data_IF_125531487137
#
_entry.id   IF_125531487137
#
_cell.length_a   1.000
_cell.length_b   1.000
_cell.length_c   1.000
_cell.angle_alpha   90.00
_cell.angle_beta   90.00
_cell.angle_gamma   90.00
#
_symmetry.space_group_name_H-M   'P 1'
#
loop_
_entity.id
_entity.type
_entity.pdbx_description
1 polymer ?
#
# COMPACT_ATOMS: atom_id res chain seq x y z
N UNK A 1 12.91 28.15 20.94
CA UNK A 1 12.03 28.77 21.84
C UNK A 1 10.71 28.20 21.23
N UNK A 2 10.67 27.79 20.32
CA UNK A 2 9.72 27.14 19.75
C UNK A 2 8.93 25.68 20.42
N UNK A 3 10.25 24.52 20.27
CA UNK A 3 10.20 23.39 21.13
C UNK A 3 9.98 23.44 22.70
N UNK A 4 10.31 24.50 23.27
CA UNK A 4 10.41 24.65 24.60
C UNK A 4 9.10 25.07 25.18
N UNK A 5 8.07 25.64 24.19
CA UNK A 5 6.69 26.29 24.17
C UNK A 5 5.80 25.48 24.02
N UNK A 6 6.39 24.52 23.15
CA UNK A 6 5.52 23.38 22.26
C UNK A 6 4.78 23.68 21.39
N UNK A 7 5.49 24.99 20.26
CA UNK A 7 4.58 25.66 19.26
C UNK A 7 4.69 24.64 17.88
N UNK A 8 4.46 23.33 18.04
CA UNK A 8 5.42 22.35 16.94
C UNK A 8 4.90 22.86 15.20
N UNK A 9 4.02 23.40 15.18
CA UNK A 9 3.43 24.09 13.77
C UNK A 9 4.34 25.24 13.30
N UNK A 10 4.80 26.38 14.61
CA UNK A 10 5.65 26.91 13.87
C UNK A 10 7.13 26.52 14.02
N UNK A 11 7.33 25.78 14.80
CA UNK A 11 8.83 25.16 14.48
C UNK A 11 8.64 23.85 13.37
N UNK A 12 7.25 23.91 12.82
CA UNK A 12 7.71 23.24 11.55
C UNK A 12 8.12 23.83 10.30
N UNK A 13 7.28 24.98 10.47
CA UNK A 13 7.28 26.04 9.59
C UNK A 13 8.36 26.16 9.44
N UNK A 14 8.99 26.78 10.09
CA UNK A 14 10.50 27.46 10.21
C UNK A 14 11.91 26.11 9.74
N UNK A 15 11.54 24.96 10.40
CA UNK A 15 12.44 23.75 10.13
C UNK A 15 12.25 23.72 8.18
N UNK A 16 10.73 23.74 7.79
CA UNK A 16 10.69 23.23 6.53
C UNK A 16 11.58 24.54 5.91
N UNK A 17 10.95 25.94 5.75
CA UNK A 17 12.11 27.02 5.12
C UNK A 17 13.70 26.78 5.04
N UNK A 18 14.13 26.09 6.15
CA UNK A 18 15.60 25.64 6.70
C UNK A 18 15.89 24.72 5.71
N UNK A 19 14.80 23.71 5.28
CA UNK A 19 15.77 22.38 5.14
C UNK A 19 15.77 22.69 3.40
N UNK A 20 14.65 23.66 2.55
CA UNK A 20 15.32 24.01 1.43
C UNK A 20 16.15 25.07 1.04
N UNK A 21 16.92 25.39 2.08
CA UNK A 21 17.99 26.94 1.84
C UNK A 21 19.40 25.99 2.18
N UNK A 22 18.78 24.23 2.81
CA UNK A 22 20.21 23.54 3.00
C UNK A 22 20.86 23.08 1.26
N UNK A 23 22.38 23.31 1.23
CA UNK A 23 23.19 22.86 0.01
C UNK A 23 23.67 21.88 0.54
N UNK A 24 23.92 21.16 1.53
CA UNK A 24 24.28 20.63 2.37
C UNK A 24 23.53 19.69 2.37
N UNK A 25 23.95 18.32 1.48
CA UNK A 25 22.83 16.89 1.54
C UNK A 25 22.59 16.10 2.81
N UNK A 26 23.80 16.10 3.36
CA UNK A 26 23.27 15.43 4.97
C UNK A 26 22.66 16.42 6.14
N UNK A 27 22.91 17.72 6.21
CA UNK A 27 22.43 18.63 6.35
C UNK A 27 20.78 18.34 6.36
N UNK A 28 20.66 18.54 4.75
CA UNK A 28 18.96 18.36 4.63
C UNK A 28 18.65 17.32 5.05
N UNK A 29 19.17 15.92 4.85
CA UNK A 29 18.82 14.54 5.11
C UNK A 29 18.56 15.10 6.85
N UNK A 30 19.20 15.27 7.40
CA UNK A 30 18.60 15.08 9.08
C UNK A 30 17.81 16.15 9.17
N UNK A 31 17.45 17.20 9.03
CA UNK A 31 16.44 18.12 8.33
C UNK A 31 15.24 17.44 8.30
N UNK A 32 15.16 17.16 6.91
CA UNK A 32 14.13 16.10 6.35
C UNK A 32 13.51 15.51 7.51
N UNK A 33 14.17 14.25 8.24
CA UNK A 33 13.86 13.40 8.63
C UNK A 33 13.47 14.13 10.25
N UNK A 34 13.84 15.09 10.83
CA UNK A 34 13.26 15.76 11.71
C UNK A 34 12.13 16.09 11.84
N UNK A 35 11.75 16.74 10.47
CA UNK A 35 10.54 17.05 9.62
C UNK A 35 9.37 16.11 9.83
N UNK A 36 9.97 14.80 9.59
CA UNK A 36 8.92 13.64 9.30
C UNK A 36 8.47 13.39 10.53
N UNK A 37 9.49 13.09 11.61
CA UNK A 37 9.05 13.05 12.74
C UNK A 37 8.64 14.11 13.54
N UNK A 38 8.44 15.33 13.25
CA UNK A 38 7.91 16.39 13.66
C UNK A 38 6.60 16.20 13.22
N UNK A 39 5.95 16.10 12.35
CA UNK A 39 4.59 15.53 11.71
C UNK A 39 3.96 14.79 11.97
N UNK A 40 4.97 13.30 12.31
CA UNK A 40 3.86 12.46 12.51
C UNK A 40 3.58 12.43 14.12
N UNK A 41 4.84 12.60 14.47
CA UNK A 41 4.65 12.15 16.34
C UNK A 41 3.82 13.82 16.82
N UNK A 42 4.19 14.96 16.47
CA UNK A 42 3.74 15.82 17.60
C UNK A 42 2.77 16.80 16.58
N UNK A 43 2.70 17.45 15.34
CA UNK A 43 1.25 17.90 14.43
C UNK A 43 0.65 17.34 13.89
N UNK A 44 0.68 15.64 14.13
CA UNK A 44 -0.12 14.42 13.34
C UNK A 44 -0.84 15.37 12.04
N UNK A 45 0.42 16.01 10.76
CA UNK A 45 -0.29 16.49 9.65
C UNK A 45 0.06 14.63 9.07
N UNK A 46 -0.39 13.86 8.61
CA UNK A 46 0.11 12.84 8.01
C UNK A 46 -0.22 13.13 6.91
N UNK A 47 -0.44 14.10 6.10
CA UNK A 47 0.28 14.63 4.29
C UNK A 47 1.67 15.48 4.44
N UNK A 48 2.05 16.09 5.36
CA UNK A 48 3.43 16.79 5.54
C UNK A 48 4.12 15.90 6.04
N UNK A 49 4.09 15.03 7.10
CA UNK A 49 4.45 13.89 7.47
C UNK A 49 5.16 12.72 6.10
N UNK A 50 4.23 12.47 5.05
CA UNK A 50 4.29 11.69 3.47
C UNK A 50 5.60 12.51 3.26
N UNK A 51 5.08 13.99 2.78
CA UNK A 51 5.87 15.18 1.73
C UNK A 51 7.92 14.61 2.43
N UNK A 52 7.72 15.36 3.42
CA UNK A 52 8.97 15.30 4.20
C UNK A 52 9.82 14.40 3.80
N UNK A 53 9.13 12.70 4.66
CA UNK A 53 9.94 11.62 4.23
C UNK A 53 9.59 11.35 2.48
N UNK A 54 9.12 11.49 1.58
CA UNK A 54 9.21 11.58 -0.09
C UNK A 54 10.77 12.26 -0.47
N UNK A 55 10.72 13.71 0.31
CA UNK A 55 11.93 14.32 0.07
C UNK A 55 13.10 13.71 0.33
N UNK A 56 12.81 13.56 1.40
CA UNK A 56 14.23 12.30 2.43
C UNK A 56 15.12 11.66 1.36
N UNK A 57 14.02 10.74 0.80
CA UNK A 57 14.24 9.38 0.24
C UNK A 57 14.07 9.53 -1.81
N UNK A 58 14.07 11.50 -2.14
CA UNK A 58 14.80 12.03 -3.19
C UNK A 58 16.18 11.83 -2.89
N UNK A 59 16.60 12.29 -1.71
CA UNK A 59 17.81 12.41 -1.96
C UNK A 59 18.66 11.93 -1.45
N UNK A 60 18.02 10.80 -0.46
CA UNK A 60 18.31 9.54 0.31
C UNK A 60 17.69 7.92 0.29
N UNK A 61 17.81 7.11 -0.99
CA UNK A 61 16.73 6.02 -1.33
C UNK A 61 16.74 5.11 -0.74
N UNK A 62 18.09 5.59 -0.18
CA UNK A 62 18.74 3.58 1.04
C UNK A 62 18.42 4.31 2.06
N UNK A 63 17.93 5.48 2.76
CA UNK A 63 16.95 5.44 4.08
C UNK A 63 16.25 4.89 4.37
N UNK A 64 16.37 3.78 5.14
CA UNK A 64 15.89 2.75 5.92
C UNK A 64 14.52 3.42 6.80
N UNK A 65 14.78 3.79 7.57
CA UNK A 65 14.11 4.88 8.50
C UNK A 65 12.69 5.63 7.97
N UNK A 66 13.48 6.16 6.68
CA UNK A 66 12.14 6.85 6.03
C UNK A 66 11.51 5.92 5.42
N UNK A 67 12.10 4.74 4.49
CA UNK A 67 11.33 3.96 4.31
C UNK A 67 10.32 2.97 4.91
N UNK A 68 10.87 3.00 6.08
CA UNK A 68 9.46 2.23 6.88
C UNK A 68 8.59 3.30 7.68
N UNK A 69 8.63 4.48 7.73
CA UNK A 69 7.99 5.39 7.88
C UNK A 69 6.76 5.97 7.15
N UNK A 70 7.46 5.68 5.71
CA UNK A 70 6.41 5.95 4.57
C UNK A 70 5.38 5.07 4.45
N UNK A 71 5.84 3.76 4.47
CA UNK A 71 5.22 2.49 4.46
C UNK A 71 4.30 2.37 5.67
N UNK A 72 4.29 2.95 6.58
CA UNK A 72 3.52 3.04 7.87
C UNK A 72 2.70 3.94 7.27
N UNK A 73 2.49 5.00 7.16
CA UNK A 73 1.80 6.14 6.78
C UNK A 73 1.04 5.84 5.80
N UNK A 74 1.64 5.30 5.03
CA UNK A 74 0.53 4.84 3.82
C UNK A 74 -0.46 3.57 3.97
N UNK A 75 -0.16 2.34 4.79
CA UNK A 75 -1.12 1.29 5.48
C UNK A 75 -1.85 2.46 6.55
N UNK A 76 -1.63 3.39 7.71
CA UNK A 76 -2.54 3.90 8.10
C UNK A 76 -3.31 4.62 7.84
N UNK A 77 -3.12 5.31 6.29
CA UNK A 77 -3.99 6.14 5.35
C UNK A 77 -4.78 5.23 4.62
N UNK A 78 -4.77 3.66 4.34
CA UNK A 78 -4.86 2.87 3.69
C UNK A 78 -4.46 3.79 2.38
N UNK A 79 -3.48 4.01 2.12
CA UNK A 79 -3.38 4.54 0.22
C UNK A 79 -2.31 3.54 -0.18
N UNK A 80 -3.59 2.36 -0.52
CA UNK A 80 -2.67 1.02 -0.88
C UNK A 80 -2.37 0.95 -2.19
N UNK A 81 -2.28 2.05 -3.05
CA UNK A 81 -1.92 2.38 -4.84
C UNK A 81 -0.70 3.59 -4.53
N UNK A 82 -0.49 4.18 -3.49
CA UNK A 82 1.06 4.43 -3.23
C UNK A 82 1.51 3.45 -2.72
N UNK A 83 1.52 2.60 -1.85
CA UNK A 83 2.41 1.52 -1.25
C UNK A 83 1.99 0.86 -2.26
N UNK A 84 1.45 0.13 -3.02
CA UNK A 84 1.86 -0.54 -4.34
C UNK A 84 3.06 0.07 -4.99
N UNK A 85 2.64 0.95 -5.52
CA UNK A 85 3.68 1.87 -6.34
C UNK A 85 5.67 1.98 -5.54
N UNK A 86 5.10 2.30 -4.20
CA UNK A 86 6.89 2.26 -3.40
C UNK A 86 7.13 1.22 -3.44
N UNK A 87 6.69 -0.22 -3.51
CA UNK A 87 7.03 -1.51 -3.28
C UNK A 87 7.08 -1.90 -4.94
N UNK A 88 6.66 -1.30 -5.64
CA UNK A 88 6.86 -1.58 -7.67
C UNK A 88 8.30 -1.38 -8.13
N UNK A 89 8.79 0.05 -7.35
CA UNK A 89 9.64 0.72 -7.45
C UNK A 89 10.91 -0.01 -7.39
N UNK A 90 10.90 -1.06 -6.56
CA UNK A 90 11.98 -1.61 -5.52
C UNK A 90 11.81 -3.16 -6.38
N UNK A 91 11.04 -3.80 -7.07
CA UNK A 91 10.48 -5.01 -7.22
C UNK A 91 10.41 -6.01 -6.27
N UNK A 92 10.14 -5.41 -5.00
CA UNK A 92 9.55 -6.19 -4.14
C UNK A 92 8.13 -6.92 -3.82
N UNK A 93 7.72 -7.00 -5.22
CA UNK A 93 5.94 -7.88 -4.93
C UNK A 93 5.81 -8.79 -4.00
N UNK A 94 6.69 -9.53 -3.12
CA UNK A 94 6.46 -10.49 -2.38
C UNK A 94 6.46 -10.29 -0.96
N UNK A 95 7.30 -9.23 -0.43
CA UNK A 95 7.03 -8.03 0.43
C UNK A 95 5.58 -7.50 0.43
N UNK A 96 4.94 -6.44 -0.61
CA UNK A 96 3.53 -6.04 -0.39
C UNK A 96 2.69 -7.12 -0.42
N UNK A 97 2.91 -8.15 -1.28
CA UNK A 97 1.84 -9.23 -0.48
C UNK A 97 1.33 -9.56 0.72
N UNK A 98 2.78 -9.92 1.28
CA UNK A 98 2.91 -10.01 3.21
C UNK A 98 2.65 -8.89 3.46
N UNK A 99 2.56 -8.08 3.20
CA UNK A 99 1.99 -6.40 3.89
C UNK A 99 0.70 -6.45 3.45
N UNK A 100 -0.05 -6.87 2.23
CA UNK A 100 -1.05 -6.79 1.97
C UNK A 100 -1.94 -8.08 2.88
N UNK A 101 -1.62 -9.00 3.18
CA UNK A 101 -1.85 -10.49 3.54
C UNK A 101 -2.24 -10.04 5.18
N UNK A 102 -1.17 -9.33 5.87
CA UNK A 102 -1.14 -8.95 6.84
C UNK A 102 -2.53 -8.12 7.39
N UNK A 103 -2.42 -7.04 6.30
CA UNK A 103 -4.18 -5.98 6.51
C UNK A 103 -5.58 -6.66 6.50
N UNK A 104 -5.07 -7.91 5.60
CA UNK A 104 -6.47 -8.72 5.38
C UNK A 104 -7.07 -8.73 6.73
N UNK A 105 -6.17 -10.00 7.68
CA UNK A 105 -6.54 -10.12 9.03
C UNK A 105 -6.86 -9.13 9.81
N UNK A 106 -6.99 -7.78 9.69
CA UNK A 106 -7.15 -5.96 10.63
C UNK A 106 -8.38 -5.82 10.47
N UNK A 107 -8.48 -5.72 8.54
CA UNK A 107 -9.91 -5.06 8.32
C UNK A 107 -10.87 -5.98 7.91
N UNK A 108 -12.37 -4.80 7.53
CA UNK A 108 -13.35 -4.70 7.56
C UNK A 108 -13.51 -5.73 6.33
N UNK A 109 -14.64 -6.45 5.91
CA UNK A 109 -14.90 -7.04 4.94
C UNK A 109 -14.73 -6.19 3.48
N UNK A 110 -15.21 -5.39 3.47
CA UNK A 110 -15.62 -4.62 2.01
C UNK A 110 -13.60 -3.99 1.59
N UNK A 111 -12.69 -4.06 2.49
CA UNK A 111 -11.34 -3.83 2.27
C UNK A 111 -10.79 -4.99 2.51
N UNK A 112 -11.34 -6.05 3.31
CA UNK A 112 -10.77 -7.51 2.33
C UNK A 112 -11.16 -8.25 1.86
N UNK A 113 -11.70 -7.66 0.65
CA UNK A 113 -12.49 -8.07 -0.26
C UNK A 113 -11.14 -7.55 -1.19
N UNK A 114 -11.52 -5.88 -1.25
CA UNK A 114 -10.28 -5.41 -1.81
C UNK A 114 -8.58 -5.53 -2.15
N UNK A 115 -8.41 -6.00 -0.56
CA UNK A 115 -7.14 -5.99 -0.79
C UNK A 115 -6.64 -7.79 -1.44
N UNK A 116 -7.71 -8.83 -1.00
CA UNK A 116 -7.24 -9.81 -1.70
C UNK A 116 -7.65 -9.90 -3.36
N UNK A 117 -8.12 -9.32 -3.70
CA UNK A 117 -8.61 -8.51 -5.36
C UNK A 117 -6.49 -8.14 -5.56
N UNK A 118 -6.01 -7.12 -5.19
CA UNK A 118 -4.87 -6.86 -5.26
C UNK A 118 -3.73 -7.97 -4.81
N UNK A 119 -3.75 -8.88 -3.81
CA UNK A 119 -3.19 -10.30 -3.86
C UNK A 119 -3.23 -11.07 -4.83
N UNK A 120 -4.35 -11.18 -5.00
CA UNK A 120 -4.96 -12.04 -6.64
C UNK A 120 -3.81 -11.72 -7.99
N UNK A 121 -4.02 -10.66 -8.16
CA UNK A 121 -3.52 -9.69 -9.23
C UNK A 121 -2.33 -9.43 -9.23
N UNK A 122 -1.55 -9.69 -8.37
CA UNK A 122 0.04 -9.41 -7.78
C UNK A 122 0.65 -10.60 -8.11
N UNK A 123 -0.24 -11.56 -7.53
CA UNK A 123 0.37 -13.50 -8.02
C UNK A 123 -0.02 -13.71 -9.44
N UNK A 124 -0.79 -13.06 -9.83
CA UNK A 124 -1.24 -13.67 -11.21
C UNK A 124 0.21 -12.81 -12.23
N UNK A 125 -0.15 -11.53 -12.54
CA UNK A 125 0.39 -11.00 -13.11
C UNK A 125 2.34 -10.48 -12.69
N UNK A 126 2.51 -10.03 -11.49
CA UNK A 126 3.88 -9.86 -11.29
C UNK A 126 4.67 -11.09 -10.82
N UNK A 127 3.72 -11.99 -10.21
CA UNK A 127 4.58 -13.37 -9.58
C UNK A 127 4.55 -14.51 -10.87
N UNK A 128 3.50 -14.72 -11.40
CA UNK A 128 3.56 -15.99 -11.81
C UNK A 128 2.88 -17.15 -11.82
N UNK A 129 2.16 -16.71 -10.31
CA UNK A 129 1.57 -17.89 -9.35
C UNK A 129 0.18 -18.18 -9.62
N UNK A 130 -0.25 -18.55 -10.62
CA UNK A 130 -1.68 -19.18 -10.70
C UNK A 130 -2.62 -19.31 -9.80
N UNK A 131 -2.04 -20.31 -9.06
CA UNK A 131 -2.62 -21.11 -8.09
C UNK A 131 -2.58 -20.97 -6.80
N UNK A 132 -1.93 -19.62 -6.48
CA UNK A 132 -1.80 -18.44 -5.77
C UNK A 132 -2.94 -17.45 -6.03
N UNK A 133 -2.99 -17.22 -7.05
CA UNK A 133 -3.92 -16.23 -7.79
C UNK A 133 -5.08 -16.46 -7.66
N UNK A 134 -5.35 -18.19 -8.23
CA UNK A 134 -6.74 -18.66 -7.65
C UNK A 134 -7.06 -18.62 -6.09
N UNK A 135 -6.40 -18.97 -5.64
CA UNK A 135 -6.63 -19.11 -3.96
C UNK A 135 -7.01 -17.24 -2.97
N UNK A 136 -6.34 -16.59 -3.89
CA UNK A 136 -7.03 -15.32 -3.24
C UNK A 136 -8.40 -15.10 -3.66
N UNK A 137 -8.07 -14.88 -5.26
CA UNK A 137 -9.79 -14.87 -5.48
C UNK A 137 -10.63 -15.63 -4.90
N UNK A 138 -10.75 -16.69 -4.82
CA UNK A 138 -11.68 -17.61 -4.19
C UNK A 138 -11.76 -16.61 -2.84
N UNK A 139 -11.24 -16.59 -1.88
CA UNK A 139 -10.89 -15.92 -0.83
C UNK A 139 -12.02 -14.50 -0.52
N UNK A 140 -12.02 -13.68 -1.95
CA UNK A 140 -12.87 -12.72 -2.49
C UNK A 140 -14.44 -13.46 -2.59
N UNK A 141 -14.82 -14.46 -3.31
CA UNK A 141 -15.64 -15.16 -3.66
C UNK A 141 -16.32 -15.62 -2.10
N UNK A 142 -15.45 -15.92 -1.24
CA UNK A 142 -16.06 -16.47 -0.23
C UNK A 142 -16.80 -15.29 0.73
N UNK A 143 -16.03 -14.02 0.97
CA UNK A 143 -16.54 -12.67 1.82
C UNK A 143 -17.79 -11.75 0.58
N UNK A 144 -17.54 -12.11 -1.39
CA UNK A 144 -18.52 -11.72 -1.91
C UNK A 144 -18.58 -12.73 -2.94
N UNK A 145 -20.08 -13.20 -2.60
CA UNK A 145 -20.28 -14.48 -3.58
C UNK A 145 -20.33 -13.89 -4.95
N UNK A 146 -20.92 -12.78 -5.01
CA UNK A 146 -21.27 -12.12 -6.53
C UNK A 146 -20.62 -10.89 -6.76
N UNK A 147 -18.93 -11.55 -6.40
CA UNK A 147 -18.38 -10.47 -6.99
C UNK A 147 -18.01 -10.78 -8.79
N UNK A 148 -18.28 -9.93 -9.33
CA UNK A 148 -17.89 -10.02 -10.80
C UNK A 148 -16.38 -9.96 -11.06
N UNK A 149 -15.40 -8.84 -10.36
CA UNK A 149 -14.26 -9.11 -11.19
C UNK A 149 -13.54 -10.17 -10.73
N UNK A 150 -13.51 -10.92 -9.32
CA UNK A 150 -13.08 -12.10 -8.72
C UNK A 150 -13.25 -13.36 -10.02
N UNK A 151 -14.94 -13.56 -10.12
CA UNK A 151 -15.17 -14.34 -11.00
C UNK A 151 -14.43 -14.21 -12.30
N UNK A 152 -15.01 -13.34 -13.11
CA UNK A 152 -14.41 -12.98 -14.45
C UNK A 152 -12.51 -13.37 -14.45
N UNK A 153 -11.92 -12.97 -13.31
CA UNK A 153 -10.08 -13.29 -13.36
C UNK A 153 -10.22 -14.70 -12.84
N UNK A 154 -11.03 -15.52 -12.62
CA UNK A 154 -10.87 -17.09 -12.16
C UNK A 154 -11.02 -17.55 -13.30
N UNK A 155 -11.81 -17.30 -14.03
CA UNK A 155 -12.53 -18.14 -15.42
C UNK A 155 -11.25 -18.38 -16.24
N UNK A 156 -10.30 -17.79 -16.73
CA UNK A 156 -9.38 -18.37 -17.35
C UNK A 156 -8.09 -19.26 -16.21
N UNK A 157 -7.66 -19.20 -15.11
CA UNK A 157 -7.60 -19.71 -14.09
C UNK A 157 -8.41 -21.12 -14.13
N UNK A 158 -9.53 -21.19 -13.83
CA UNK A 158 -10.34 -22.59 -13.98
C UNK A 158 -10.10 -23.17 -15.15
N UNK A 159 -9.79 -22.49 -16.78
CA UNK A 159 -9.64 -23.23 -17.69
C UNK A 159 -8.23 -24.33 -18.20
N UNK A 160 -7.57 -23.33 -17.11
CA UNK A 160 -6.18 -23.55 -16.93
C UNK A 160 -5.75 -24.91 -16.19
N UNK A 161 -6.69 -24.95 -15.41
CA UNK A 161 -6.77 -25.97 -14.03
C UNK A 161 -7.39 -27.62 -14.44
N UNK A 162 -8.06 -26.86 -15.26
CA UNK A 162 -9.27 -28.12 -16.04
C UNK A 162 -10.39 -28.44 -14.78
N UNK A 163 -10.82 -27.15 -14.20
CA UNK A 163 -11.67 -27.82 -13.17
C UNK A 163 -13.21 -27.29 -13.83
N UNK A 164 -13.83 -27.82 -14.18
CA UNK A 164 -15.28 -27.52 -14.98
C UNK A 164 -16.21 -27.24 -13.70
N UNK A 165 -15.78 -27.74 -12.52
CA UNK A 165 -17.33 -27.75 -11.64
C UNK A 165 -17.23 -26.54 -11.03
N UNK A 166 -15.83 -25.88 -11.00
CA UNK A 166 -15.80 -23.76 -10.64
C UNK A 166 -15.79 -23.18 -11.51
N UNK A 167 -15.76 -24.18 -12.39
CA UNK A 167 -15.60 -23.02 -13.88
C UNK A 167 -17.14 -22.58 -14.15
N UNK A 168 -17.94 -23.48 -14.10
CA UNK A 168 -19.73 -23.48 -14.24
C UNK A 168 -19.88 -22.54 -12.89
N UNK A 169 -19.23 -22.27 -11.57
CA UNK A 169 -20.10 -21.50 -10.88
C UNK A 169 -19.78 -20.27 -11.03
N UNK A 170 -18.13 -19.66 -11.91
CA UNK A 170 -18.19 -18.73 -11.81
C UNK A 170 -18.75 -17.70 -13.18
N UNK A 171 -19.33 -18.76 -14.17
CA UNK A 171 -19.92 -18.29 -15.46
C UNK A 171 -21.76 -18.15 -14.87
N UNK A 172 -21.81 -18.68 -13.90
CA UNK A 172 -22.96 -18.22 -13.60
C UNK A 172 -23.14 -17.14 -12.38
N UNK A 173 -21.51 -16.41 -11.95
CA UNK A 173 -21.86 -15.31 -11.33
C UNK A 173 -21.73 -14.52 -12.54
N UNK A 174 -21.00 -14.57 -13.64
CA UNK A 174 -20.92 -13.97 -15.02
C UNK A 174 -22.31 -13.85 -15.18
N UNK A 175 -22.76 -14.49 -15.64
CA UNK A 175 -24.86 -14.27 -16.30
C UNK A 175 -25.23 -13.52 -15.36
N UNK A 176 -25.36 -13.86 -14.09
CA UNK A 176 -26.22 -13.17 -12.99
C UNK A 176 -26.17 -11.97 -13.47
N UNK A 177 -24.53 -10.77 -13.76
CA UNK A 177 -24.85 -9.87 -13.84
C UNK A 177 -24.95 -8.85 -15.34
N UNK A 178 -25.27 -10.21 -15.98
CA UNK A 178 -25.90 -9.51 -17.61
C UNK A 178 -27.39 -9.47 -17.56
N UNK A 179 -28.08 -10.08 -17.28
CA UNK A 179 -29.44 -9.61 -17.13
C UNK A 179 -30.09 -8.86 -16.14
#
# INVERSE_FOLDING_TARGET
LYEREKMWDKLADVSETQARLFTDTAKKVAMLQKLGVLFTDRVKDATRATNAWRELLAVDPENRRAQDAIKKLFIEQKSWDELEAFYARQNKYDELIRTFERQVELEDDANKVLLNNRVAVLYRDKLGKPDRAMRAFESVLKLDGKNLTAAEALIPLYEGAKDAKKLAGVLEIQLSHTE
#
